data_IF_236604431870
#
_entry.id   IF_236604431870
#
_cell.length_a   1.000
_cell.length_b   1.000
_cell.length_c   1.000
_cell.angle_alpha   90.00
_cell.angle_beta   90.00
_cell.angle_gamma   90.00
#
_symmetry.space_group_name_H-M   'P 1'
#
loop_
_entity.id
_entity.type
_entity.pdbx_description
1 polymer ?
#
# COMPACT_ATOMS: atom_id res chain seq x y z
N UNK A 1 33.49 -21.60 38.84
CA UNK A 1 32.84 -20.87 38.93
C UNK A 1 32.06 -20.35 37.98
N UNK A 2 30.45 -20.39 38.18
CA UNK A 2 29.58 -19.97 37.13
C UNK A 2 29.71 -18.52 36.49
N UNK A 3 28.93 -18.43 35.42
CA UNK A 3 28.51 -16.97 35.10
C UNK A 3 28.25 -16.57 33.59
N UNK A 4 27.14 -17.23 33.05
CA UNK A 4 26.20 -16.51 32.10
C UNK A 4 26.20 -14.93 31.73
N UNK A 5 26.57 -14.21 30.63
CA UNK A 5 26.16 -13.33 30.65
C UNK A 5 25.58 -13.23 29.21
N UNK A 6 24.00 -13.63 29.15
CA UNK A 6 23.22 -13.45 27.94
C UNK A 6 23.41 -12.18 27.27
N UNK A 7 23.82 -11.89 25.77
CA UNK A 7 23.45 -11.16 24.73
C UNK A 7 22.07 -10.67 25.45
N UNK A 8 21.50 -9.60 25.62
CA UNK A 8 19.69 -9.13 25.52
C UNK A 8 19.60 -8.63 24.15
N UNK A 9 19.36 -9.12 23.25
CA UNK A 9 19.34 -8.90 21.99
C UNK A 9 17.77 -8.26 22.27
N UNK A 10 17.62 -6.91 22.47
CA UNK A 10 16.18 -5.76 22.24
C UNK A 10 16.91 -4.40 22.66
N UNK A 11 16.05 -3.57 21.89
CA UNK A 11 15.58 -4.00 20.56
C UNK A 11 16.09 -3.50 19.31
N UNK A 12 17.03 -4.27 18.27
CA UNK A 12 17.32 -3.97 16.82
C UNK A 12 16.40 -4.26 15.98
N UNK A 13 15.88 -3.60 14.79
CA UNK A 13 16.00 -2.10 15.08
C UNK A 13 14.80 -1.11 15.17
N UNK A 14 14.63 -0.50 14.80
CA UNK A 14 13.21 0.65 14.84
C UNK A 14 13.96 1.08 13.16
N UNK A 15 13.62 0.61 12.34
CA UNK A 15 13.50 0.78 11.03
C UNK A 15 13.00 2.62 10.94
N UNK A 16 13.51 2.92 11.83
CA UNK A 16 13.62 4.46 11.48
C UNK A 16 14.39 4.58 9.60
N UNK A 17 13.76 4.55 8.61
CA UNK A 17 14.11 4.76 7.30
C UNK A 17 14.13 2.69 6.43
N UNK A 18 12.30 2.83 6.80
CA UNK A 18 11.83 1.52 6.07
C UNK A 18 12.37 2.56 4.72
N UNK A 19 13.38 2.63 4.03
CA UNK A 19 13.90 2.91 2.71
C UNK A 19 13.53 1.61 1.77
N UNK A 20 12.39 0.77 2.14
CA UNK A 20 11.57 -0.02 1.13
C UNK A 20 11.14 1.24 0.30
N UNK A 21 11.94 1.66 -1.43
CA UNK A 21 11.42 2.49 -2.21
C UNK A 21 10.04 1.76 -2.26
N UNK A 22 9.25 2.80 -2.27
CA UNK A 22 7.69 2.04 -2.34
C UNK A 22 7.60 2.21 -4.07
N UNK A 23 6.65 1.59 -4.10
CA UNK A 23 6.32 1.69 -6.22
C UNK A 23 5.77 2.89 -6.71
N UNK A 24 6.79 3.42 -7.26
CA UNK A 24 6.31 4.90 -7.80
C UNK A 24 5.31 4.08 -9.00
N UNK A 25 5.34 3.25 -10.14
CA UNK A 25 4.92 2.65 -11.26
C UNK A 25 5.23 1.22 -11.06
N UNK A 26 4.24 0.78 -11.62
CA UNK A 26 4.48 -1.37 -11.54
C UNK A 26 3.67 -1.78 -10.31
N UNK A 27 3.97 -3.23 -10.15
CA UNK A 27 3.85 -3.89 -9.14
C UNK A 27 4.18 -3.65 -7.23
N UNK A 28 3.18 -3.54 -6.74
CA UNK A 28 3.28 -2.91 -5.40
C UNK A 28 3.62 -4.23 -4.11
N UNK A 29 3.94 -5.36 -5.30
CA UNK A 29 3.33 -6.97 -4.59
C UNK A 29 4.37 -7.70 -3.81
N UNK A 30 6.26 -6.78 -3.82
CA UNK A 30 7.31 -7.14 -3.46
C UNK A 30 7.46 -5.74 -2.31
N UNK A 31 7.19 -4.79 -2.47
CA UNK A 31 7.58 -3.63 -1.13
C UNK A 31 5.77 -3.10 -0.59
N UNK A 32 5.10 -4.12 -0.96
CA UNK A 32 3.75 -3.79 -0.16
C UNK A 32 3.29 -2.20 0.56
N UNK A 33 4.52 -0.73 -0.96
CA UNK A 33 4.32 0.36 -0.59
C UNK A 33 3.93 0.80 -1.59
N UNK A 34 2.93 1.63 -1.63
CA UNK A 34 2.70 2.76 -2.36
C UNK A 34 3.56 4.14 -2.52
N UNK A 35 4.12 5.09 -3.40
CA UNK A 35 4.65 5.98 -3.77
C UNK A 35 3.81 7.40 -3.27
N UNK A 36 3.03 6.62 -3.88
CA UNK A 36 1.63 8.03 -3.52
C UNK A 36 0.76 7.28 -2.11
N UNK A 37 0.74 8.69 -1.41
CA UNK A 37 0.34 8.25 0.20
C UNK A 37 -1.26 8.48 -0.40
N UNK A 38 -1.81 8.83 -1.15
CA UNK A 38 -3.38 8.22 -1.76
C UNK A 38 -3.87 6.83 -1.65
N UNK A 39 -2.47 6.24 -2.24
CA UNK A 39 -3.13 5.03 -3.13
C UNK A 39 -2.39 3.80 -1.77
N UNK A 40 -3.08 2.41 -1.83
CA UNK A 40 -2.83 1.62 -1.09
C UNK A 40 -2.01 0.62 -1.90
N UNK A 41 -1.50 -0.43 -1.81
CA UNK A 41 -1.10 -1.97 -2.15
C UNK A 41 -2.36 -2.86 -2.22
N UNK A 42 -2.87 -2.97 -3.17
CA UNK A 42 -3.97 -4.02 -3.41
C UNK A 42 -3.48 -5.13 -3.92
N UNK A 43 -3.81 -6.27 -3.51
CA UNK A 43 -3.34 -7.79 -4.35
C UNK A 43 -4.72 -7.65 -5.68
N UNK A 44 -4.14 -8.13 -6.75
CA UNK A 44 -5.37 -8.49 -7.91
C UNK A 44 -5.38 -10.08 -7.28
N UNK A 45 -4.04 -10.81 -7.60
CA UNK A 45 -3.79 -12.19 -7.51
C UNK A 45 -2.11 -12.42 -7.03
N UNK A 46 -1.72 -13.95 -6.80
CA UNK A 46 -0.93 -14.04 -6.31
C UNK A 46 0.67 -13.83 -6.95
N UNK A 47 0.29 -13.03 -8.15
CA UNK A 47 1.38 -12.83 -9.13
C UNK A 47 1.26 -11.27 -9.23
N UNK A 48 0.21 -10.53 -8.64
CA UNK A 48 0.11 -8.88 -9.30
C UNK A 48 -0.89 -8.36 -8.10
N UNK A 49 0.11 -7.04 -7.75
CA UNK A 49 -0.68 -6.03 -6.80
C UNK A 49 -0.42 -4.46 -7.21
N UNK A 50 -0.77 -4.02 -7.23
CA UNK A 50 -1.47 -2.45 -7.83
C UNK A 50 -1.56 -1.55 -6.69
N UNK A 51 -1.11 -0.38 -6.86
CA UNK A 51 -1.32 0.78 -5.85
C UNK A 51 -2.62 1.06 -6.31
N UNK A 52 -3.55 1.12 -5.52
CA UNK A 52 -4.90 1.97 -5.85
C UNK A 52 -5.41 3.34 -4.56
N UNK A 53 -6.30 4.09 -5.41
CA UNK A 53 -6.61 4.24 -4.24
C UNK A 53 -8.23 3.96 -3.75
N UNK A 54 -8.44 2.82 -4.34
CA UNK A 54 -9.60 2.06 -3.40
C UNK A 54 -9.64 1.01 -4.04
N UNK A 55 -10.22 -0.17 -3.66
CA UNK A 55 -10.16 -1.45 -4.60
C UNK A 55 -11.94 -2.02 -4.16
N UNK A 56 -12.18 -2.58 -4.71
CA UNK A 56 -14.07 -3.61 -4.31
C UNK A 56 -13.60 -5.06 -4.99
N UNK A 57 -13.35 -5.44 -4.15
CA UNK A 57 -13.15 -7.12 -4.09
C UNK A 57 -14.23 -7.69 -5.51
N UNK A 58 -13.79 -8.19 -6.76
CA UNK A 58 -13.87 -8.87 -7.65
C UNK A 58 -14.39 -7.66 -9.09
N UNK A 59 -13.53 -6.62 -8.31
CA UNK A 59 -13.77 -5.87 -9.45
C UNK A 59 -12.94 -5.85 -11.22
N UNK A 60 -13.29 -5.76 -11.74
CA UNK A 60 -12.78 -5.97 -12.99
C UNK A 60 -11.92 -4.36 -13.14
N UNK A 61 -10.53 -4.57 -14.27
CA UNK A 61 -9.90 -3.44 -14.58
C UNK A 61 -10.31 -3.77 -15.94
N UNK A 62 -10.28 -2.49 -16.46
CA UNK A 62 -10.90 -2.66 -17.99
C UNK A 62 -9.90 -2.46 -18.51
N UNK A 63 -8.83 -1.60 -18.12
CA UNK A 63 -7.51 -0.78 -18.56
C UNK A 63 -6.84 -2.01 -18.87
N UNK A 64 -6.96 -3.26 -18.54
CA UNK A 64 -6.06 -4.58 -18.60
C UNK A 64 -6.44 -5.33 -19.60
N UNK A 65 -5.42 -5.66 -20.47
CA UNK A 65 -5.35 -6.38 -21.46
C UNK A 65 -6.19 -7.18 -21.36
N UNK A 66 -7.51 -7.85 -22.05
CA UNK A 66 -8.60 -8.67 -22.29
C UNK A 66 -8.15 -10.27 -21.47
N UNK A 67 -6.89 -10.39 -21.99
CA UNK A 67 -6.65 -11.75 -21.55
C UNK A 67 -6.42 -11.95 -19.90
N UNK A 68 -6.18 -10.74 -19.20
CA UNK A 68 -5.72 -9.66 -17.75
C UNK A 68 -7.15 -9.43 -17.05
N UNK A 69 -7.97 -8.72 -17.37
CA UNK A 69 -9.34 -8.90 -16.89
C UNK A 69 -10.04 -9.74 -16.01
N UNK A 70 -9.21 -10.07 -15.05
CA UNK A 70 -9.52 -10.93 -13.65
C UNK A 70 -9.85 -10.36 -12.44
N UNK A 71 -10.88 -10.72 -11.91
CA UNK A 71 -11.27 -10.50 -10.46
C UNK A 71 -10.22 -10.29 -9.58
N UNK A 72 -10.34 -8.95 -9.06
CA UNK A 72 -9.45 -8.48 -8.17
C UNK A 72 -9.52 -9.16 -6.73
N UNK A 73 -8.46 -9.39 -6.00
CA UNK A 73 -8.92 -9.53 -4.83
C UNK A 73 -9.31 -8.92 -3.38
N UNK A 74 -8.43 -7.84 -4.32
CA UNK A 74 -8.37 -6.28 -2.72
C UNK A 74 -7.70 -6.84 -1.37
N UNK A 75 -6.98 -7.47 -1.71
CA UNK A 75 -6.27 -7.66 -0.33
C UNK A 75 -5.21 -6.70 -0.23
N UNK A 76 -5.46 -5.80 1.04
CA UNK A 76 -5.05 -4.91 1.30
C UNK A 76 -3.29 -5.57 1.67
N UNK A 77 -2.15 -4.95 1.13
CA UNK A 77 -1.03 -5.60 1.22
C UNK A 77 0.38 -4.51 1.90
N UNK A 78 -0.54 -3.01 1.78
CA UNK A 78 0.09 -1.89 2.64
C UNK A 78 0.16 -2.17 4.05
N UNK A 79 1.20 -2.42 4.78
CA UNK A 79 1.53 -2.61 5.91
C UNK A 79 1.26 -1.40 6.75
N UNK A 80 -0.28 -1.29 6.69
CA UNK A 80 -0.63 -0.26 8.33
C UNK A 80 -0.57 -0.86 9.22
N UNK A 81 0.67 -0.28 9.76
CA UNK A 81 1.21 -0.38 11.36
C UNK A 81 0.80 1.40 11.44
N UNK A 82 0.13 1.74 12.29
CA UNK A 82 -0.87 3.11 12.93
C UNK A 82 -1.27 3.49 12.00
N UNK A 83 -2.84 3.10 11.88
CA UNK A 83 -3.54 4.09 11.44
C UNK A 83 -4.41 4.73 13.23
N UNK A 84 -4.44 6.59 13.04
CA UNK A 84 -5.83 6.65 12.55
C UNK A 84 -5.72 7.81 11.58
N UNK A 85 -6.56 7.89 10.74
CA UNK A 85 -7.91 9.35 10.35
C UNK A 85 -7.54 9.22 8.68
N UNK A 86 -9.16 9.23 8.37
CA UNK A 86 -9.14 9.40 7.02
C UNK A 86 -8.62 10.96 6.43
N UNK A 87 -7.87 10.79 5.29
CA UNK A 87 -6.83 11.62 4.79
C UNK A 87 -8.33 12.55 4.42
N UNK A 88 -7.95 13.80 4.82
CA UNK A 88 -9.30 15.14 4.16
C UNK A 88 -9.49 15.17 2.35
N UNK A 89 -10.68 14.50 1.69
CA UNK A 89 -10.92 14.27 0.59
C UNK A 89 -10.74 16.12 0.33
N UNK A 90 -9.97 15.81 -1.21
CA UNK A 90 -9.74 16.88 -1.76
C UNK A 90 -10.79 18.22 -1.58
N UNK A 91 -10.68 19.66 -1.18
CA UNK A 91 -11.77 20.31 -1.46
C UNK A 91 -12.52 20.45 -2.66
N UNK A 92 -14.08 19.94 -3.01
CA UNK A 92 -14.73 20.40 -4.20
C UNK A 92 -14.18 21.18 -4.87
N UNK A 93 -14.01 20.90 -6.11
CA UNK A 93 -13.66 22.40 -7.27
C UNK A 93 -14.49 23.43 -6.94
N UNK A 94 -14.17 24.76 -6.03
CA UNK A 94 -15.19 25.52 -6.09
C UNK A 94 -15.78 26.35 -7.26
N UNK A 95 -17.41 26.43 -7.37
CA UNK A 95 -17.92 26.62 -8.64
C UNK A 95 -17.50 27.94 -9.13
N UNK A 96 -16.84 28.09 -10.50
CA UNK A 96 -16.28 29.09 -10.94
C UNK A 96 -17.00 30.03 -11.02
N UNK A 97 -17.42 31.37 -10.71
CA UNK A 97 -18.31 32.98 -10.89
C UNK A 97 -19.21 32.42 -12.00
N UNK A 98 -19.91 32.05 -12.45
CA UNK A 98 -20.73 32.63 -13.90
C UNK A 98 -20.95 34.04 -13.89
N UNK A 99 -20.63 34.71 -15.03
CA UNK A 99 -20.41 36.17 -15.65
C UNK A 99 -21.20 37.25 -15.05
#
# INVERSE_FOLDING_TARGET
>A
DAGGGSPSPSPSPIPDDDSGECTASGTCLETQCCSNPQERCYQKDEYWAGCLESCMPGMINEDDPLQYQTAWSCILLSQDTDAPSPSPLPPPPSPSPAP
#
